data_IF_873468492697
#
_entry.id   IF_873468492697
#
_cell.length_a   1.000
_cell.length_b   1.000
_cell.length_c   1.000
_cell.angle_alpha   90.00
_cell.angle_beta   90.00
_cell.angle_gamma   90.00
#
_symmetry.space_group_name_H-M   'P 1'
#
loop_
_entity.id
_entity.type
_entity.pdbx_description
1 polymer ?
#
# COMPACT_ATOMS: atom_id res chain seq x y z
N UNK A 1 0.47 -1.31 34.37
CA UNK A 1 1.35 -2.10 34.82
C UNK A 1 2.89 -1.68 33.54
N UNK A 2 3.87 -1.88 33.71
CA UNK A 2 4.83 -1.19 33.16
C UNK A 2 5.20 -1.70 31.60
N UNK A 3 5.65 -1.34 30.82
CA UNK A 3 5.83 -1.63 29.43
C UNK A 3 6.99 -1.86 29.22
N UNK A 4 7.80 -3.20 29.52
CA UNK A 4 8.93 -3.18 28.79
C UNK A 4 9.67 -3.10 27.55
N UNK A 5 10.70 -2.44 27.55
CA UNK A 5 11.57 -1.77 27.18
C UNK A 5 11.67 -2.58 25.44
N UNK A 6 11.67 -3.66 25.23
CA UNK A 6 11.43 -4.14 23.77
C UNK A 6 10.59 -4.11 23.12
N UNK A 7 8.98 -4.09 23.93
CA UNK A 7 7.88 -3.46 23.48
C UNK A 7 7.79 -2.31 23.29
N UNK A 8 8.16 -1.60 23.65
CA UNK A 8 8.31 0.10 23.36
C UNK A 8 9.10 0.13 22.51
N UNK A 9 9.89 -0.33 22.00
CA UNK A 9 10.99 -0.52 20.78
C UNK A 9 10.42 -0.59 19.76
N UNK A 10 9.65 -2.02 19.75
CA UNK A 10 8.57 -2.36 18.89
C UNK A 10 7.34 -1.35 18.07
N UNK A 11 6.89 -1.20 19.43
CA UNK A 11 5.82 -0.32 19.17
C UNK A 11 6.60 1.38 18.61
N UNK A 12 7.28 1.87 18.93
CA UNK A 12 7.71 3.36 18.40
C UNK A 12 7.95 3.05 16.75
N UNK A 13 9.14 1.64 16.36
CA UNK A 13 9.13 1.12 14.95
C UNK A 13 7.80 0.74 14.16
N UNK A 14 7.11 0.38 14.76
CA UNK A 14 5.57 0.28 14.32
C UNK A 14 5.18 1.13 13.51
N UNK A 15 4.93 2.16 14.66
CA UNK A 15 4.38 3.40 13.86
C UNK A 15 4.96 4.20 13.24
N UNK A 16 6.29 4.36 13.33
CA UNK A 16 7.61 4.72 12.18
C UNK A 16 7.72 3.98 10.71
N UNK A 17 7.02 2.75 10.68
CA UNK A 17 7.11 1.77 9.22
C UNK A 17 5.20 2.37 9.11
N UNK A 18 4.68 2.34 9.53
CA UNK A 18 3.38 2.28 9.25
C UNK A 18 3.35 3.91 8.90
N UNK A 19 3.61 4.77 9.79
CA UNK A 19 3.34 5.96 8.68
C UNK A 19 3.56 6.26 7.53
N UNK A 20 5.04 5.55 7.53
CA UNK A 20 5.50 5.96 5.70
C UNK A 20 4.71 5.04 4.83
N UNK A 21 3.94 3.99 4.96
CA UNK A 21 3.35 2.80 4.27
C UNK A 21 2.12 3.55 4.19
N UNK A 22 1.30 3.94 5.34
CA UNK A 22 -0.01 4.88 4.80
C UNK A 22 0.16 6.18 3.62
N UNK A 23 1.37 7.00 4.10
CA UNK A 23 1.92 8.18 3.29
C UNK A 23 1.75 7.72 1.92
N UNK A 24 2.48 6.56 1.33
CA UNK A 24 3.42 5.99 -0.11
C UNK A 24 2.02 5.20 -0.75
N UNK A 25 0.73 4.94 0.54
CA UNK A 25 -0.12 4.15 0.10
C UNK A 25 -1.14 5.14 -0.50
N UNK A 26 -1.40 6.32 -0.13
CA UNK A 26 -2.19 7.88 -0.20
C UNK A 26 -1.94 7.92 -1.59
N UNK A 27 -0.30 8.13 -1.68
CA UNK A 27 -0.06 8.61 -3.36
C UNK A 27 -0.12 7.40 -4.55
N UNK A 28 -0.20 6.70 -3.72
CA UNK A 28 -0.55 5.41 -5.02
C UNK A 28 -2.17 5.32 -5.47
N UNK A 29 -3.15 5.64 -4.43
CA UNK A 29 -4.56 5.58 -4.57
C UNK A 29 -4.94 7.20 -5.17
N UNK A 30 -4.01 8.03 -4.88
CA UNK A 30 -4.32 9.52 -5.30
C UNK A 30 -4.07 9.39 -7.04
N UNK A 31 -3.03 8.67 -7.64
CA UNK A 31 -2.93 8.29 -8.78
C UNK A 31 -3.82 7.49 -9.32
N UNK A 32 -4.15 6.49 -8.79
CA UNK A 32 -5.27 5.33 -9.38
C UNK A 32 -7.04 6.90 -9.38
N UNK A 33 -7.32 7.63 -8.55
CA UNK A 33 -8.55 8.05 -8.82
C UNK A 33 -8.36 9.12 -9.80
N UNK A 34 -6.62 9.72 -9.79
CA UNK A 34 -6.42 10.41 -11.34
C UNK A 34 -6.36 9.93 -12.59
N UNK A 35 -5.82 8.14 -12.74
CA UNK A 35 -6.25 7.56 -14.19
C UNK A 35 -7.71 7.34 -13.82
N UNK A 36 -8.96 7.55 -12.95
CA UNK A 36 -10.40 7.22 -13.34
C UNK A 36 -10.58 5.56 -12.74
N UNK A 37 -8.95 4.92 -12.31
CA UNK A 37 -9.35 3.61 -11.62
C UNK A 37 -9.46 3.49 -10.17
N UNK A 38 -9.97 4.43 -9.49
CA UNK A 38 -9.85 4.43 -8.01
C UNK A 38 -10.81 3.59 -7.69
N UNK A 39 -12.32 2.98 -8.26
CA UNK A 39 -13.45 2.36 -8.12
C UNK A 39 -12.87 1.54 -9.08
N UNK A 40 -12.30 1.25 -10.04
CA UNK A 40 -11.83 -0.53 -10.12
C UNK A 40 -11.94 -1.02 -9.74
N UNK A 41 -12.56 -2.48 -8.85
CA UNK A 41 -12.14 -3.45 -8.16
C UNK A 41 -11.07 -4.29 -8.47
N UNK A 42 -11.12 -4.69 -9.62
CA UNK A 42 -9.76 -5.44 -10.02
C UNK A 42 -8.30 -4.63 -9.53
N UNK A 43 -8.15 -3.55 -9.89
CA UNK A 43 -7.53 -2.31 -9.56
C UNK A 43 -7.12 -2.55 -7.74
N UNK A 44 -7.75 -2.17 -7.11
CA UNK A 44 -8.11 -1.95 -5.92
C UNK A 44 -7.98 -3.24 -4.87
N UNK A 45 -8.21 -4.57 -5.53
CA UNK A 45 -8.27 -5.74 -4.86
C UNK A 45 -6.08 -5.84 -5.34
N UNK A 46 -5.97 -5.75 -6.62
CA UNK A 46 -4.10 -5.81 -6.45
C UNK A 46 -3.72 -5.01 -5.91
N UNK A 47 -3.79 -3.73 -5.59
CA UNK A 47 -3.48 -2.78 -4.75
C UNK A 47 -3.26 -3.16 -3.15
N UNK A 48 -4.49 -3.74 -2.14
CA UNK A 48 -4.68 -4.66 -1.15
C UNK A 48 -3.91 -5.64 -1.03
N UNK A 49 -3.29 -6.37 -2.10
CA UNK A 49 -3.09 -7.96 -1.92
C UNK A 49 -1.58 -7.32 -1.98
N UNK A 50 -0.93 -6.29 -2.90
CA UNK A 50 0.42 -6.21 -3.20
C UNK A 50 1.08 -5.31 -2.38
N UNK A 51 0.45 -4.10 -1.89
CA UNK A 51 1.05 -3.10 -0.75
C UNK A 51 0.38 -2.71 0.76
N UNK A 52 -0.53 -2.95 0.51
CA UNK A 52 -1.56 -2.68 1.69
C UNK A 52 -1.07 -4.16 2.86
N UNK A 53 -1.37 -5.49 2.39
CA UNK A 53 -1.08 -6.42 3.11
C UNK A 53 0.05 -7.03 2.59
N UNK A 54 1.00 -6.58 2.00
CA UNK A 54 2.89 -6.62 1.49
C UNK A 54 3.01 -8.15 1.22
N UNK A 55 1.62 -8.23 0.07
CA UNK A 55 2.32 -9.69 -0.65
C UNK A 55 3.62 -9.23 -1.85
N UNK A 56 3.27 -8.54 -2.68
CA UNK A 56 3.57 -8.70 -3.89
C UNK A 56 3.69 -6.70 -4.77
N UNK A 57 4.95 -6.23 -3.93
CA UNK A 57 4.55 -5.00 -5.06
C UNK A 57 5.00 -5.10 -6.60
N UNK A 58 6.11 -5.84 -6.78
CA UNK A 58 6.39 -6.41 -7.71
C UNK A 58 5.13 -6.54 -8.87
N UNK A 59 4.19 -7.57 -8.79
CA UNK A 59 3.45 -7.87 -9.10
C UNK A 59 2.17 -6.89 -9.41
N UNK A 60 2.02 -5.83 -8.35
CA UNK A 60 1.46 -4.66 -8.77
C UNK A 60 1.78 -3.59 -9.91
N UNK A 61 3.05 -3.41 -10.10
CA UNK A 61 3.98 -2.51 -10.86
C UNK A 61 3.39 -3.71 -12.42
N UNK A 62 3.90 -4.68 -12.40
CA UNK A 62 3.78 -5.61 -14.21
C UNK A 62 2.15 -5.18 -14.25
N UNK A 63 1.39 -5.40 -13.26
CA UNK A 63 -0.07 -5.33 -13.37
C UNK A 63 -0.64 -3.56 -14.04
N UNK A 64 0.10 -2.93 -13.83
CA UNK A 64 -0.48 -1.53 -14.02
C UNK A 64 0.43 -1.26 -15.37
N UNK A 65 1.72 -1.68 -15.43
CA UNK A 65 2.41 -1.39 -17.15
C UNK A 65 1.85 -2.53 -17.82
N UNK A 66 1.04 -3.19 -18.02
CA UNK A 66 0.64 -4.41 -18.82
C UNK A 66 -0.56 -3.38 -19.76
N UNK A 67 -0.07 -3.49 -20.42
CA UNK A 67 -0.95 -2.65 -21.88
C UNK A 67 -2.78 -2.59 -21.80
N UNK A 68 -3.36 -3.37 -20.56
CA UNK A 68 -4.90 -3.94 -20.89
C UNK A 68 -5.51 -2.94 -20.38
N UNK A 69 -4.67 -1.72 -19.47
CA UNK A 69 -5.87 -0.72 -18.74
C UNK A 69 -5.71 1.02 -19.78
N UNK A 70 -4.89 0.99 -20.96
CA UNK A 70 -4.91 2.58 -21.28
C UNK A 70 -6.03 2.25 -22.15
N UNK A 71 -7.02 3.03 -21.50
CA UNK A 71 -8.83 2.96 -22.52
C UNK A 71 -8.86 4.87 -23.22
#
# INVERSE_FOLDING_TARGET
>A
MKVPKYIKDSIIKSGKHRAIADNENEKVRDWLDNQGLGDNDMVINYLIDSIEVGNDPYGLIKFLEEDEFIY
#
